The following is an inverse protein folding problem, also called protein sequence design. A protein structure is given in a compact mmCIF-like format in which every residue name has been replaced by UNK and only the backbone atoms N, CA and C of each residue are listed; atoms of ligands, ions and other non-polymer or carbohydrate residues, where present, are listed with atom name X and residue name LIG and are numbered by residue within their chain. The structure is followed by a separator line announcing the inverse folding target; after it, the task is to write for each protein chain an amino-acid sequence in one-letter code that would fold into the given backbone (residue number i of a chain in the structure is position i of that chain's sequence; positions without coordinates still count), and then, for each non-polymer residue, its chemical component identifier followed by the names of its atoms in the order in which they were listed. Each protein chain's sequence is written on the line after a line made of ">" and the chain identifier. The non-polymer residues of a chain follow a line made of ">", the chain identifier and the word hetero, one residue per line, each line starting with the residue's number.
data_IF_828044687831
#
_entry.id   IF_828044687831
#
_cell.length_a   1.000
_cell.length_b   1.000
_cell.length_c   1.000
_cell.angle_alpha   90.00
_cell.angle_beta   90.00
_cell.angle_gamma   90.00
#
_symmetry.space_group_name_H-M   'P 1'
#
loop_
_entity.id
_entity.type
_entity.pdbx_description
1 polymer ?
#
# COMPACT_ATOMS: atom_id res chain seq x y z
N UNK A 1 11.69 -4.15 -24.48
CA UNK A 1 11.51 -2.51 -24.27
C UNK A 1 10.76 -1.94 -25.53
N UNK A 2 9.60 -1.27 -25.26
CA UNK A 2 8.96 -0.81 -26.37
C UNK A 2 8.86 0.88 -26.35
N UNK A 3 8.74 1.34 -26.78
CA UNK A 3 8.74 2.91 -26.52
C UNK A 3 6.82 3.38 -27.04
N UNK A 4 6.11 4.02 -25.77
CA UNK A 4 4.39 4.24 -26.18
C UNK A 4 4.75 5.85 -25.59
N UNK A 5 4.03 6.04 -26.85
CA UNK A 5 3.54 7.73 -26.54
C UNK A 5 2.03 8.05 -25.92
N UNK A 6 2.19 8.49 -24.33
CA UNK A 6 0.67 8.92 -24.27
C UNK A 6 0.73 10.39 -25.02
N UNK A 7 -0.64 10.75 -25.63
CA UNK A 7 -0.47 12.03 -26.37
C UNK A 7 -1.52 12.62 -25.27
N UNK A 8 -2.55 12.06 -24.46
CA UNK A 8 -3.47 13.21 -24.40
C UNK A 8 -3.13 13.11 -23.00
N UNK A 9 -3.14 14.17 -21.74
CA UNK A 9 -3.28 13.97 -20.05
C UNK A 9 -4.42 13.31 -19.87
N UNK A 10 -4.06 12.38 -18.46
CA UNK A 10 -5.04 11.53 -18.01
C UNK A 10 -5.05 11.56 -16.44
N UNK A 11 -6.55 11.37 -15.82
CA UNK A 11 -5.83 11.33 -14.09
C UNK A 11 -6.42 9.42 -13.88
N UNK A 12 -5.40 9.08 -12.86
CA UNK A 12 -6.05 7.98 -12.61
C UNK A 12 -6.54 7.51 -10.86
N UNK A 13 -6.61 6.45 -10.46
CA UNK A 13 -7.55 7.01 -9.56
C UNK A 13 -6.03 6.20 -8.45
N UNK A 14 -5.86 7.45 -7.35
CA UNK A 14 -5.05 7.20 -6.22
C UNK A 14 -4.85 6.44 -5.01
N UNK A 15 -5.36 5.26 -5.06
CA UNK A 15 -6.29 4.34 -4.76
C UNK A 15 -7.08 2.93 -5.62
N UNK A 16 -6.95 1.80 -5.32
CA UNK A 16 -7.62 0.86 -5.89
C UNK A 16 -8.98 1.70 -5.58
N UNK A 17 -10.09 0.79 -5.96
CA UNK A 17 -11.01 0.97 -5.72
C UNK A 17 -11.40 0.17 -4.87
N UNK A 18 -12.32 0.99 -3.51
CA UNK A 18 -12.53 0.26 -2.14
C UNK A 18 -13.55 -0.31 -2.01
N UNK A 19 -13.63 -1.86 -1.02
CA UNK A 19 -15.11 -2.09 -0.94
C UNK A 19 -16.56 -1.29 -0.74
N UNK A 20 -16.30 -0.30 -0.19
CA UNK A 20 -17.55 0.90 0.55
C UNK A 20 -17.58 1.87 -1.23
N UNK A 21 -16.83 2.13 -2.15
CA UNK A 21 -17.15 2.38 -3.50
C UNK A 21 -17.61 1.28 -4.02
N UNK A 22 -17.17 0.28 -4.41
CA UNK A 22 -17.56 -0.72 -4.71
C UNK A 22 -19.32 -1.04 -4.55
N UNK A 23 -19.47 -1.29 -3.33
CA UNK A 23 -20.84 -1.12 -2.81
C UNK A 23 -21.71 -0.38 -3.11
N UNK A 24 -21.46 1.04 -2.68
CA UNK A 24 -22.19 2.37 -3.22
C UNK A 24 -22.49 2.12 -4.83
N UNK A 25 -21.61 1.54 -5.83
CA UNK A 25 -21.75 1.24 -7.06
C UNK A 25 -22.92 0.05 -7.61
N UNK A 26 -22.41 -1.02 -7.21
CA UNK A 26 -22.84 -1.85 -7.28
C UNK A 26 -23.97 -2.83 -6.78
N UNK A 27 -24.01 -2.62 -5.29
CA UNK A 27 -24.64 -3.18 -4.31
C UNK A 27 -24.64 -4.25 -3.68
N UNK A 28 -23.54 -4.50 -4.40
CA UNK A 28 -22.77 -6.75 -3.60
C UNK A 28 -21.34 -5.93 -3.38
N UNK A 29 -20.60 -6.91 -2.49
CA UNK A 29 -19.06 -7.02 -2.41
C UNK A 29 -19.10 -8.80 -2.23
N UNK A 30 -18.23 -9.06 -3.43
CA UNK A 30 -17.61 -9.79 -3.60
C UNK A 30 -15.91 -10.42 -2.65
N UNK A 31 -15.61 -9.08 -2.04
CA UNK A 31 -14.69 -10.02 -1.75
C UNK A 31 -14.77 -10.45 -0.43
N UNK A 32 -13.77 -11.50 -0.31
CA UNK A 32 -13.44 -12.34 0.98
C UNK A 32 -12.76 -11.41 2.10
N UNK A 33 -12.13 -10.97 2.42
CA UNK A 33 -11.59 -9.90 3.52
C UNK A 33 -12.67 -8.64 3.46
N UNK A 34 -13.16 -8.40 4.48
CA UNK A 34 -14.24 -7.49 4.65
C UNK A 34 -13.77 -6.00 5.41
N UNK A 35 -14.05 -5.46 4.77
CA UNK A 35 -13.89 -3.77 5.28
C UNK A 35 -13.56 -2.42 4.47
N UNK A 36 -14.34 -1.45 4.87
CA UNK A 36 -14.83 -0.33 3.90
C UNK A 36 -13.40 0.01 3.18
N UNK A 37 -12.52 0.52 3.68
CA UNK A 37 -11.16 0.90 3.36
C UNK A 37 -10.43 -0.03 2.45
N UNK A 38 -11.15 -1.40 2.56
CA UNK A 38 -9.68 -2.39 1.52
C UNK A 38 -9.93 -2.35 0.13
N UNK A 39 -9.39 -2.92 -0.61
CA UNK A 39 -9.81 -2.46 -2.00
C UNK A 39 -10.52 -3.70 -1.92
N UNK A 40 -11.62 -3.87 -2.75
CA UNK A 40 -12.27 -4.80 -3.73
C UNK A 40 -11.82 -6.09 -4.25
N UNK A 41 -11.73 -7.02 -4.00
CA UNK A 41 -11.17 -8.15 -4.80
C UNK A 41 -12.60 -9.48 -4.92
N UNK A 42 -11.58 -10.78 -5.79
CA UNK A 42 -12.61 -11.50 -6.11
C UNK A 42 -13.88 -10.85 -7.16
N UNK A 43 -13.08 -9.87 -7.88
CA UNK A 43 -14.27 -9.32 -9.24
C UNK A 43 -13.36 -9.94 -10.64
N UNK A 44 -14.50 -10.26 -11.49
CA UNK A 44 -14.00 -10.52 -13.02
C UNK A 44 -13.88 -9.49 -13.36
N UNK A 45 -13.27 -9.26 -14.87
CA UNK A 45 -13.02 -8.04 -15.52
C UNK A 45 -13.86 -7.72 -16.11
N UNK A 46 -15.13 -8.55 -16.66
CA UNK A 46 -16.57 -8.09 -16.89
C UNK A 46 -17.22 -7.37 -15.60
N UNK A 47 -17.00 -7.76 -14.78
CA UNK A 47 -17.41 -6.76 -13.36
C UNK A 47 -16.65 -5.12 -13.15
N UNK A 48 -15.60 -5.11 -13.70
CA UNK A 48 -14.82 -3.88 -13.49
C UNK A 48 -15.16 -3.50 -14.52
N UNK A 49 -15.45 -3.99 -15.77
CA UNK A 49 -16.08 -2.96 -16.61
C UNK A 49 -17.47 -2.43 -16.66
N UNK A 50 -18.26 -3.27 -15.78
CA UNK A 50 -19.58 -3.22 -15.67
C UNK A 50 -19.67 -2.16 -14.56
N UNK A 51 -18.68 -2.22 -13.53
CA UNK A 51 -18.19 -0.77 -12.87
C UNK A 51 -18.03 0.37 -13.25
N UNK A 52 -17.30 0.62 -14.09
CA UNK A 52 -16.96 1.74 -14.88
C UNK A 52 -18.05 2.15 -15.12
N UNK A 53 -19.06 1.27 -16.07
CA UNK A 53 -19.79 2.06 -16.92
C UNK A 53 -21.46 2.65 -16.02
N UNK A 54 -21.65 2.16 -14.80
CA UNK A 54 -22.35 2.59 -13.41
C UNK A 54 -21.81 3.66 -12.86
N UNK A 55 -20.47 3.86 -12.94
CA UNK A 55 -20.30 5.09 -12.29
C UNK A 55 -20.28 5.86 -13.16
N UNK A 56 -20.07 5.76 -14.73
CA UNK A 56 -20.41 6.97 -15.68
C UNK A 56 -21.65 7.16 -15.48
N UNK A 57 -22.18 6.50 -15.54
CA UNK A 57 -24.09 6.95 -14.96
C UNK A 57 -24.58 7.81 -14.03
N UNK A 58 -23.63 7.24 -13.21
CA UNK A 58 -24.14 8.15 -11.87
C UNK A 58 -23.79 9.36 -11.49
N UNK A 59 -22.22 9.96 -11.86
CA UNK A 59 -21.55 10.66 -11.98
C UNK A 59 -21.30 11.48 -13.09
N UNK A 60 -22.14 11.36 -14.38
CA UNK A 60 -21.18 11.94 -15.54
C UNK A 60 -20.34 11.92 -16.17
N UNK A 61 -19.28 11.35 -15.26
CA UNK A 61 -17.73 11.13 -15.61
C UNK A 61 -17.27 10.21 -16.51
N UNK A 62 -16.24 10.05 -17.68
CA UNK A 62 -15.95 9.32 -18.29
C UNK A 62 -15.02 8.36 -17.44
N UNK A 63 -15.29 7.26 -16.90
CA UNK A 63 -14.35 6.63 -16.24
C UNK A 63 -14.15 5.68 -16.87
N UNK A 64 -13.05 4.63 -17.27
CA UNK A 64 -12.84 3.22 -17.43
C UNK A 64 -11.38 2.60 -17.25
N UNK A 65 -10.98 1.54 -17.19
CA UNK A 65 -9.65 0.75 -16.95
C UNK A 65 -8.91 1.29 -17.75
N UNK A 66 -7.59 1.72 -16.87
CA UNK A 66 -6.40 2.54 -17.33
C UNK A 66 -5.94 1.52 -18.58
N UNK A 67 -5.07 1.57 -19.53
CA UNK A 67 -4.60 0.82 -20.73
C UNK A 67 -3.05 0.47 -19.54
N UNK A 68 -2.17 -0.33 -20.05
CA UNK A 68 -1.26 -1.37 -19.71
C UNK A 68 -0.03 -0.52 -19.27
N UNK A 69 0.15 0.85 -20.75
CA UNK A 69 0.78 1.37 -20.64
C UNK A 69 0.57 2.94 -19.98
N UNK A 70 -0.57 3.23 -19.60
CA UNK A 70 -0.94 4.10 -18.94
C UNK A 70 -0.55 4.00 -17.30
N UNK A 71 -0.85 2.78 -17.15
CA UNK A 71 -0.48 2.23 -15.54
C UNK A 71 0.32 1.97 -15.92
N UNK A 72 1.56 1.57 -16.38
CA UNK A 72 3.07 1.03 -15.84
C UNK A 72 3.89 2.47 -15.75
N UNK A 73 3.20 3.61 -16.46
CA UNK A 73 3.14 4.88 -16.42
C UNK A 73 3.35 5.67 -15.17
N UNK A 74 2.23 5.38 -14.36
CA UNK A 74 1.30 5.41 -13.32
C UNK A 74 2.67 5.36 -12.27
N UNK A 75 2.64 3.89 -12.25
CA UNK A 75 3.37 3.12 -11.51
C UNK A 75 4.89 3.37 -11.55
N UNK A 76 5.82 3.62 -12.67
CA UNK A 76 7.04 4.49 -12.67
C UNK A 76 6.88 6.05 -12.46
N UNK A 77 6.32 6.72 -11.94
CA UNK A 77 6.28 7.83 -12.12
C UNK A 77 7.13 8.72 -12.45
N UNK A 78 8.31 8.51 -13.60
CA UNK A 78 9.32 9.01 -14.49
C UNK A 78 10.36 8.43 -14.05
N UNK A 79 10.65 7.36 -13.64
CA UNK A 79 11.60 6.69 -12.94
C UNK A 79 11.83 5.34 -13.80
N UNK A 80 13.10 5.00 -14.08
CA UNK A 80 13.45 3.98 -15.17
C UNK A 80 14.33 3.00 -14.31
N UNK A 81 14.00 3.11 -12.72
CA UNK A 81 13.97 1.93 -12.26
C UNK A 81 12.80 0.52 -11.58
N UNK A 82 13.70 0.00 -11.08
CA UNK A 82 12.67 -1.73 -11.05
C UNK A 82 11.57 -1.10 -10.10
N UNK A 83 11.42 -0.56 -8.99
CA UNK A 83 10.64 -0.19 -8.45
C UNK A 83 10.27 1.31 -7.93
N UNK A 84 9.42 1.91 -8.21
CA UNK A 84 9.33 3.79 -8.15
C UNK A 84 9.93 3.99 -6.88
N UNK A 85 10.04 3.54 -5.92
CA UNK A 85 10.60 4.43 -4.28
C UNK A 85 11.94 3.91 -4.08
N UNK A 86 12.64 3.22 -5.17
CA UNK A 86 14.13 3.06 -5.48
C UNK A 86 14.74 4.02 -6.56
N UNK A 87 14.32 5.31 -6.58
CA UNK A 87 14.39 6.58 -7.29
C UNK A 87 16.05 6.96 -6.01
N UNK A 88 17.19 7.55 -6.50
CA UNK A 88 17.91 7.07 -5.98
C UNK A 88 19.20 6.05 -5.72
N UNK A 89 19.17 5.15 -6.08
CA UNK A 89 19.97 3.97 -5.40
C UNK A 89 20.65 3.70 -7.07
N UNK A 90 21.44 3.65 -7.48
CA UNK A 90 22.76 3.91 -8.45
C UNK A 90 22.95 2.56 -8.48
N UNK A 91 22.98 1.52 -8.91
CA UNK A 91 23.63 0.04 -9.06
C UNK A 91 25.47 0.67 -9.21
N UNK A 92 25.59 0.32 -8.22
CA UNK A 92 27.26 0.05 -8.20
C UNK A 92 27.61 -0.99 -8.47
N UNK A 93 28.04 -1.12 -10.25
CA UNK A 93 28.25 -2.63 -10.41
C UNK A 93 29.60 -2.76 -9.87
N UNK A 94 29.57 -3.81 -8.38
CA UNK A 94 30.40 -4.08 -8.38
C UNK A 94 31.40 -4.35 -6.61
N UNK A 95 31.21 -5.75 -6.43
CA UNK A 95 31.55 -5.98 -4.78
C UNK A 95 30.37 -6.32 -4.05
N UNK A 96 29.72 -7.35 -4.15
CA UNK A 96 28.75 -8.09 -2.95
C UNK A 96 30.30 -8.35 -1.99
N UNK A 97 30.46 -7.25 -1.40
CA UNK A 97 30.85 -7.73 0.36
C UNK A 97 30.08 -7.70 1.50
N UNK A 98 29.54 -8.40 1.30
CA UNK A 98 28.95 -8.38 2.95
C UNK A 98 29.35 -8.26 4.07
N UNK A 99 29.55 -7.05 4.31
CA UNK A 99 29.99 -6.67 6.26
C UNK A 99 28.78 -6.66 6.65
N UNK A 100 28.07 -7.94 7.45
CA UNK A 100 27.93 -7.58 8.68
C UNK A 100 28.92 -7.93 9.86
N UNK A 101 29.45 -7.42 10.62
CA UNK A 101 30.51 -7.62 11.39
C UNK A 101 29.67 -8.45 12.46
N UNK A 102 29.62 -9.56 12.34
CA UNK A 102 29.42 -10.28 13.51
C UNK A 102 30.19 -10.04 14.84
N UNK A 103 29.47 -9.09 15.34
CA UNK A 103 29.90 -8.61 16.35
C UNK A 103 31.00 -9.84 17.76
N UNK A 104 31.87 -9.82 17.67
CA UNK A 104 32.57 -10.38 18.79
C UNK A 104 31.89 -10.45 20.04
N UNK A 105 31.73 -11.91 20.69
CA UNK A 105 30.76 -11.72 21.93
C UNK A 105 32.31 -11.22 22.53
N UNK A 106 32.51 -10.68 23.67
CA UNK A 106 32.85 -9.86 24.48
C UNK A 106 31.81 -9.96 25.78
N UNK A 107 31.78 -11.29 27.08
CA UNK A 107 31.35 -10.77 28.05
C UNK A 107 32.75 -10.49 28.85
N UNK A 108 31.91 -9.11 29.58
CA UNK A 108 32.15 -8.65 30.93
C UNK A 108 31.81 -7.32 30.49
N UNK A 109 30.55 -6.52 31.02
CA UNK A 109 30.21 -5.24 31.64
C UNK A 109 28.99 -5.32 32.15
N UNK A 110 28.56 -5.94 33.00
CA UNK A 110 27.35 -5.82 33.87
C UNK A 110 26.85 -4.51 34.90
N UNK A 111 26.62 -3.35 34.48
CA UNK A 111 26.40 -2.40 35.29
C UNK A 111 24.95 -2.67 36.17
N UNK A 112 25.06 -2.91 37.51
CA UNK A 112 24.00 -2.38 38.23
C UNK A 112 22.44 -2.50 38.02
N UNK A 113 21.55 -3.40 38.31
CA UNK A 113 20.42 -3.37 38.69
C UNK A 113 20.10 -2.04 39.41
N UNK A 114 19.15 -1.09 38.68
CA UNK A 114 17.92 -0.51 38.85
C UNK A 114 16.83 -0.90 38.23
N UNK A 115 15.43 -1.12 39.21
CA UNK A 115 14.52 -1.41 38.85
C UNK A 115 13.47 -0.34 38.78
N UNK A 116 12.72 0.57 37.81
CA UNK A 116 12.22 1.60 38.30
C UNK A 116 10.67 0.64 38.47
N UNK A 117 10.03 0.86 39.76
CA UNK A 117 8.80 -0.01 40.16
C UNK A 117 7.86 0.63 39.28
N UNK A 118 6.89 -0.30 38.90
CA UNK A 118 5.11 0.35 38.56
C UNK A 118 4.30 -0.04 39.86
N UNK A 119 4.18 1.00 40.30
CA UNK A 119 3.15 1.38 41.57
C UNK A 119 1.87 0.96 40.97
N UNK A 120 1.11 -0.05 41.47
CA UNK A 120 -0.45 -0.18 41.65
C UNK A 120 -1.20 0.74 42.27
N UNK A 121 -2.23 1.16 41.92
CA UNK A 121 -3.07 2.15 42.21
C UNK A 121 -3.90 1.02 43.16
N UNK A 122 -4.00 1.39 44.38
CA UNK A 122 -4.65 0.47 45.40
C UNK A 122 -6.39 0.69 45.37
N UNK A 123 -7.01 -0.19 45.72
CA UNK A 123 -8.43 0.00 46.18
C UNK A 123 -8.32 0.72 47.49
N UNK A 124 -9.36 1.24 47.44
CA UNK A 124 -10.29 1.98 48.89
C UNK A 124 -11.02 1.88 49.34
N UNK A 125 -11.65 0.63 50.09
CA UNK A 125 -13.18 0.48 50.45
C UNK A 125 -13.29 1.61 51.27
N UNK A 126 -14.94 2.58 51.19
CA UNK A 126 -15.38 3.07 52.48
C UNK A 126 -15.81 2.79 53.53
N UNK A 127 -16.25 3.14 55.05
CA UNK A 127 -16.71 2.25 55.64
C UNK A 127 -18.65 2.59 55.65
N UNK A 128 -19.27 2.06 56.35
CA UNK A 128 -20.40 2.16 56.60
C UNK A 128 -21.62 3.07 56.49
#
# INVERSE_FOLDING_TARGET
>A
RHEVTLTQPFLIGKYPVTQAQWRAVMGSNPSYFQSDNLPVENVSWDDAQSFCVKVREKTGHTVCLPTEAQWEYACRAGTSTPFSFWAGVERHAGELRRKFPLGDRRERDLPGRDRPGWEVPGQSLGPA
#
